data_IF_508163884609
#
_entry.id   IF_508163884609
#
_cell.length_a   1.000
_cell.length_b   1.000
_cell.length_c   1.000
_cell.angle_alpha   90.00
_cell.angle_beta   90.00
_cell.angle_gamma   90.00
#
_symmetry.space_group_name_H-M   'P 1'
#
loop_
_entity.id
_entity.type
_entity.pdbx_description
1 polymer ?
#
# COMPACT_ATOMS: atom_id res chain seq x y z
N UNK A 1 -29.84 20.10 -3.51
CA UNK A 1 -29.10 21.31 -3.41
C UNK A 1 -27.53 21.28 -3.23
N UNK A 2 -26.86 22.03 -4.34
CA UNK A 2 -25.22 22.31 -4.26
C UNK A 2 -24.66 23.01 -3.39
N UNK A 3 -23.71 21.94 -2.80
CA UNK A 3 -22.58 23.17 -1.72
C UNK A 3 -21.20 22.62 -2.28
N UNK A 4 -20.75 23.57 -1.66
CA UNK A 4 -18.94 23.32 -1.86
C UNK A 4 -18.58 23.00 -0.52
N UNK A 5 -17.66 21.78 -0.62
CA UNK A 5 -16.88 20.99 0.45
C UNK A 5 -15.20 21.08 -0.27
N UNK A 6 -14.57 21.62 0.52
CA UNK A 6 -13.07 21.56 0.28
C UNK A 6 -13.02 21.92 -0.87
N UNK A 7 -13.14 23.00 -1.69
CA UNK A 7 -13.38 24.23 -2.98
C UNK A 7 -14.13 22.71 -3.96
N UNK A 8 -14.50 21.72 -4.10
CA UNK A 8 -14.95 20.76 -5.09
C UNK A 8 -16.42 21.03 -4.66
N UNK A 9 -17.46 21.14 -6.05
CA UNK A 9 -18.86 21.53 -5.77
C UNK A 9 -19.28 20.11 -5.04
N UNK A 10 -20.43 19.67 -4.69
CA UNK A 10 -20.94 18.43 -4.10
C UNK A 10 -22.43 18.98 -4.67
N UNK A 11 -23.52 17.97 -4.72
CA UNK A 11 -24.77 17.81 -4.94
C UNK A 11 -24.87 17.04 -4.13
N UNK A 12 -26.36 17.45 -3.33
CA UNK A 12 -27.38 16.51 -2.40
C UNK A 12 -27.72 15.26 -3.14
N UNK A 13 -28.09 15.50 -4.71
CA UNK A 13 -29.78 15.41 -4.82
C UNK A 13 -28.84 13.81 -5.56
N UNK A 14 -28.03 13.31 -5.98
CA UNK A 14 -27.16 12.22 -6.37
C UNK A 14 -25.98 11.93 -6.34
N UNK A 15 -26.06 10.95 -5.21
CA UNK A 15 -25.01 9.47 -4.64
C UNK A 15 -24.13 10.11 -3.18
N UNK A 16 -24.42 9.90 -2.17
CA UNK A 16 -24.14 9.28 -0.70
C UNK A 16 -23.50 7.89 -0.69
N UNK A 17 -23.50 7.64 -2.31
CA UNK A 17 -23.48 5.96 -2.06
C UNK A 17 -22.75 4.84 -3.36
N UNK A 18 -22.06 5.38 -4.37
CA UNK A 18 -20.89 5.00 -4.71
C UNK A 18 -19.88 4.98 -4.65
N UNK A 19 -19.26 4.05 -5.44
CA UNK A 19 -17.59 3.29 -4.68
C UNK A 19 -16.75 4.82 -4.99
N UNK A 20 -16.53 5.80 -5.74
CA UNK A 20 -16.08 6.68 -5.82
C UNK A 20 -16.15 8.14 -4.87
N UNK A 21 -17.20 7.81 -4.71
CA UNK A 21 -17.59 8.96 -3.81
C UNK A 21 -16.89 8.55 -2.24
N UNK A 22 -17.34 7.10 -2.28
CA UNK A 22 -17.37 6.62 -0.65
C UNK A 22 -15.71 6.31 -0.49
N UNK A 23 -14.88 6.10 -1.33
CA UNK A 23 -13.48 5.96 -1.45
C UNK A 23 -13.15 7.35 -1.27
N UNK A 24 -13.41 8.36 -2.09
CA UNK A 24 -12.89 10.11 -1.76
C UNK A 24 -12.74 10.04 -0.40
N UNK A 25 -14.62 9.74 0.39
CA UNK A 25 -14.40 10.03 1.89
C UNK A 25 -13.53 9.35 2.60
N UNK A 26 -12.83 8.15 1.99
CA UNK A 26 -11.81 7.16 3.11
C UNK A 26 -10.69 7.59 2.81
N UNK A 27 -10.35 8.15 1.55
CA UNK A 27 -9.01 9.03 1.20
C UNK A 27 -8.98 10.17 2.38
N UNK A 28 -9.84 11.10 1.81
CA UNK A 28 -9.91 12.28 3.31
C UNK A 28 -10.14 11.85 4.60
N UNK A 29 -10.35 10.72 5.26
CA UNK A 29 -10.22 10.56 6.39
C UNK A 29 -8.65 9.56 7.00
N UNK A 30 -8.09 9.20 5.59
CA UNK A 30 -6.47 9.09 5.76
C UNK A 30 -5.56 9.94 5.51
N UNK A 31 -5.81 10.83 4.89
CA UNK A 31 -5.03 11.97 4.91
C UNK A 31 -4.24 12.81 6.38
N UNK A 32 -5.11 12.55 7.01
CA UNK A 32 -4.36 12.92 8.27
C UNK A 32 -3.75 11.64 9.10
N UNK A 33 -3.97 10.52 8.70
CA UNK A 33 -3.39 9.33 9.28
C UNK A 33 -2.19 9.12 8.97
N UNK A 34 -1.48 7.72 9.37
CA UNK A 34 0.06 7.58 8.54
C UNK A 34 0.32 6.09 8.92
N UNK A 35 0.73 5.96 8.33
CA UNK A 35 1.39 4.09 7.95
C UNK A 35 3.24 3.99 8.45
N UNK A 36 3.49 2.75 9.36
CA UNK A 36 4.60 2.50 9.40
C UNK A 36 5.12 1.95 8.63
N UNK A 37 6.35 1.96 8.37
CA UNK A 37 7.49 1.58 7.12
C UNK A 37 6.99 0.51 6.35
N UNK A 38 7.03 -0.76 7.20
CA UNK A 38 6.27 -2.24 6.92
C UNK A 38 4.76 -2.16 6.65
N UNK A 39 4.20 -1.57 6.79
CA UNK A 39 2.92 -1.45 6.82
C UNK A 39 2.66 -1.13 5.05
N UNK A 40 3.20 0.13 5.05
CA UNK A 40 3.35 0.67 3.93
C UNK A 40 3.85 0.17 2.93
N UNK A 41 4.93 -0.54 3.33
CA UNK A 41 6.11 -1.44 1.98
C UNK A 41 5.07 -2.52 1.38
N UNK A 42 4.04 -3.29 2.42
CA UNK A 42 3.18 -4.48 2.14
C UNK A 42 2.19 -4.09 1.63
N UNK A 43 1.56 -2.48 1.72
CA UNK A 43 0.65 -2.64 0.73
C UNK A 43 1.11 -2.09 -0.84
N UNK A 44 2.00 -1.65 -0.83
CA UNK A 44 2.32 -0.99 -2.41
C UNK A 44 2.91 -1.79 -2.94
N UNK A 45 3.64 -3.36 -2.63
CA UNK A 45 3.97 -3.98 -3.24
C UNK A 45 5.20 -4.40 -2.80
N UNK A 46 6.07 -3.45 -1.90
CA UNK A 46 7.05 -3.85 -1.38
C UNK A 46 8.24 -2.77 -1.02
N UNK A 47 9.25 -2.94 -0.19
CA UNK A 47 10.14 -2.17 0.49
C UNK A 47 10.89 -1.05 -0.84
N UNK A 48 11.31 -1.36 -1.78
CA UNK A 48 11.85 -0.76 -2.92
C UNK A 48 11.33 -0.11 -3.76
N UNK A 49 9.85 -0.16 -3.60
CA UNK A 49 9.11 0.33 -4.49
C UNK A 49 8.43 1.66 -3.85
N UNK A 50 8.27 0.98 -2.20
CA UNK A 50 7.90 2.24 -1.44
C UNK A 50 8.84 2.82 -1.38
N UNK A 51 10.22 3.25 -1.37
CA UNK A 51 11.26 4.43 -1.58
C UNK A 51 11.41 4.73 -2.68
N UNK A 52 11.15 4.13 -4.10
CA UNK A 52 11.21 5.01 -5.15
C UNK A 52 9.93 5.74 -5.19
N UNK A 53 8.59 5.79 -4.68
CA UNK A 53 7.28 6.37 -4.91
C UNK A 53 7.86 7.75 -4.11
N UNK A 54 8.61 7.39 -2.67
CA UNK A 54 8.79 8.47 -1.92
C UNK A 54 9.77 9.31 -2.20
N UNK A 55 10.71 8.81 -3.14
CA UNK A 55 12.12 9.78 -3.79
C UNK A 55 10.89 10.31 -5.07
N UNK A 56 10.50 10.03 -5.43
CA UNK A 56 9.19 10.54 -6.56
C UNK A 56 8.64 11.87 -5.69
N UNK A 57 8.42 12.05 -4.57
CA UNK A 57 7.17 12.86 -4.09
C UNK A 57 6.42 12.25 -3.75
N UNK A 58 5.80 11.16 -4.59
CA UNK A 58 3.96 10.26 -4.45
C UNK A 58 3.28 10.09 -3.34
N UNK A 59 4.42 9.96 -2.50
CA UNK A 59 4.22 9.39 -1.16
C UNK A 59 4.98 10.54 0.32
N UNK A 60 3.98 11.10 0.76
CA UNK A 60 4.80 11.77 1.78
C UNK A 60 5.30 11.36 2.84
N UNK A 61 6.51 11.04 3.67
CA UNK A 61 6.91 10.75 4.78
C UNK A 61 7.54 11.11 5.47
N UNK A 62 7.35 11.25 7.03
CA UNK A 62 8.50 11.94 7.85
C UNK A 62 8.94 11.19 8.45
N UNK A 63 10.60 10.83 8.21
CA UNK A 63 11.25 10.16 9.34
C UNK A 63 11.96 11.13 10.55
N UNK A 64 11.50 11.03 11.59
CA UNK A 64 11.32 11.96 12.93
C UNK A 64 12.85 11.88 13.73
N UNK A 65 13.40 10.23 12.79
CA UNK A 65 14.87 10.49 13.49
C UNK A 65 16.16 9.56 12.20
N UNK A 66 17.01 11.46 11.98
CA UNK A 66 17.81 10.45 11.09
C UNK A 66 18.88 9.55 11.38
N UNK A 67 18.22 8.18 11.58
CA UNK A 67 18.66 6.96 12.26
C UNK A 67 18.68 5.42 11.28
N UNK A 68 19.39 5.28 11.02
CA UNK A 68 19.02 4.21 10.03
C UNK A 68 17.76 2.83 10.22
N UNK A 69 17.67 2.53 11.88
CA UNK A 69 16.77 2.18 12.17
C UNK A 69 15.81 3.23 12.50
N UNK A 70 15.43 4.48 12.48
CA UNK A 70 14.54 5.34 12.55
C UNK A 70 12.84 4.90 12.03
N UNK A 71 12.41 5.38 12.97
CA UNK A 71 10.30 4.90 12.36
C UNK A 71 10.31 6.12 11.36
N UNK A 72 9.41 5.74 10.49
CA UNK A 72 9.03 6.00 9.08
C UNK A 72 7.60 5.79 9.26
N UNK A 73 7.71 7.31 9.19
CA UNK A 73 5.96 7.45 8.91
C UNK A 73 5.45 7.80 7.46
N UNK A 74 4.56 7.18 6.78
CA UNK A 74 4.27 7.39 5.50
C UNK A 74 2.81 8.08 5.64
N UNK A 75 2.18 9.03 4.89
CA UNK A 75 0.86 9.06 4.74
C UNK A 75 -0.16 8.33 4.16
N UNK A 76 -1.20 7.96 5.19
CA UNK A 76 -1.91 6.53 4.41
C UNK A 76 -2.63 7.17 3.36
N UNK A 77 -3.27 7.83 3.19
CA UNK A 77 -3.80 8.33 1.76
C UNK A 77 -2.93 8.25 0.53
N UNK A 78 -2.03 8.52 0.65
CA UNK A 78 -0.91 8.39 -0.63
C UNK A 78 -0.60 7.17 -0.98
N UNK A 79 -0.48 6.10 0.63
CA UNK A 79 0.08 4.88 0.55
C UNK A 79 -1.37 4.14 -0.18
N UNK A 80 -2.62 4.67 -0.29
CA UNK A 80 -3.45 3.81 -0.43
C UNK A 80 -3.67 3.71 -1.87
N UNK A 81 -3.73 5.01 -2.49
CA UNK A 81 -3.33 5.58 -3.84
C UNK A 81 -2.35 4.61 -4.29
N UNK A 82 -1.13 4.29 -3.95
CA UNK A 82 -0.13 3.54 -4.54
C UNK A 82 -0.51 1.74 -4.53
N UNK A 83 -1.66 1.47 -3.76
CA UNK A 83 -1.81 -0.17 -3.02
C UNK A 83 -2.12 -1.11 -3.98
N UNK A 84 -1.34 -2.17 -3.86
CA UNK A 84 -1.31 -3.10 -5.05
C UNK A 84 -2.06 -4.68 -4.06
N UNK A 85 -3.33 -5.04 -4.95
CA UNK A 85 -3.68 -6.07 -4.48
C UNK A 85 -3.20 -7.16 -4.89
N UNK A 86 -2.03 -7.84 -4.05
CA UNK A 86 -1.36 -8.95 -4.09
C UNK A 86 -2.73 -10.14 -4.68
N UNK A 87 -3.02 -10.56 -5.53
CA UNK A 87 -3.57 -11.67 -6.08
C UNK A 87 -2.68 -12.57 -5.72
N UNK A 88 -2.75 -13.52 -5.10
CA UNK A 88 -1.77 -14.23 -4.48
C UNK A 88 -1.84 -15.70 -5.78
N UNK A 89 -0.75 -15.85 -6.44
CA UNK A 89 -0.57 -16.95 -7.34
C UNK A 89 -0.85 -18.38 -6.74
N UNK A 90 -1.33 -19.33 -6.94
CA UNK A 90 -1.49 -20.66 -6.29
C UNK A 90 0.10 -21.04 -6.59
N UNK A 91 0.44 -21.52 -4.87
CA UNK A 91 1.83 -21.78 -4.94
C UNK A 91 1.79 -23.48 -5.88
N UNK A 92 2.79 -23.15 -6.64
CA UNK A 92 3.30 -24.65 -7.27
C UNK A 92 3.89 -25.53 -6.69
N UNK A 93 3.52 -25.94 -5.56
CA UNK A 93 4.45 -27.30 -5.36
C UNK A 93 5.42 -27.91 -6.34
N UNK A 94 6.77 -27.80 -5.46
CA UNK A 94 7.83 -28.69 -6.14
C UNK A 94 8.24 -30.02 -5.55
N UNK A 95 7.47 -30.87 -6.41
CA UNK A 95 7.46 -32.57 -5.99
C UNK A 95 9.37 -32.54 -6.42
N UNK A 96 9.98 -33.06 -4.77
CA UNK A 96 11.09 -33.28 -4.71
C UNK A 96 11.06 -34.75 -4.78
N UNK A 97 11.81 -35.61 -5.85
CA UNK A 97 12.39 -36.59 -6.16
C UNK A 97 13.55 -36.77 -5.31
N UNK A 98 13.44 -37.85 -4.48
CA UNK A 98 14.78 -38.35 -4.13
C UNK A 98 15.26 -39.14 -5.14
N UNK A 99 16.69 -39.30 -5.71
CA UNK A 99 17.02 -40.09 -6.72
C UNK A 99 18.35 -41.50 -5.55
N UNK A 100 17.33 -42.32 -5.23
CA UNK A 100 18.23 -43.49 -4.04
C UNK A 100 19.70 -43.96 -4.67
N UNK A 101 20.03 -43.52 -6.08
CA UNK A 101 20.97 -44.52 -7.02
C UNK A 101 22.21 -44.37 -6.43
N UNK A 102 23.19 -43.44 -5.47
CA UNK A 102 24.23 -43.36 -5.21
C UNK A 102 24.84 -43.64 -3.88
N UNK A 103 24.42 -44.85 -3.13
CA UNK A 103 24.54 -45.45 -2.11
C UNK A 103 25.29 -46.59 -2.29
N UNK A 104 25.61 -47.53 -3.64
CA UNK A 104 25.81 -48.99 -3.69
C UNK A 104 27.36 -48.41 -4.64
N UNK A 105 28.51 -48.38 -3.44
CA UNK A 105 29.65 -48.25 -3.95
C UNK A 105 30.42 -48.00 -2.39
N UNK A 106 30.96 -49.45 -2.34
CA UNK A 106 31.43 -49.68 -1.24
C UNK A 106 32.42 -50.19 -1.56
#
# INVERSE_FOLDING_TARGET
>A
MIYTHNNQWRSTILIDGTAEAKLADVLFIMENETFGQRKSASLVGGLGRLIKLIEEGKIRSDKPTNKQNGKWFCNAADVLKFAIIKRRKPRKNKKHEKNDSQRAIA
#
